data_IF_566486774335
#
_entry.id   IF_566486774335
#
_cell.length_a   1.000
_cell.length_b   1.000
_cell.length_c   1.000
_cell.angle_alpha   90.00
_cell.angle_beta   90.00
_cell.angle_gamma   90.00
#
_symmetry.space_group_name_H-M   'P 1'
#
loop_
_entity.id
_entity.type
_entity.pdbx_description
1 polymer ?
#
# COMPACT_ATOMS: atom_id res chain seq x y z
N UNK A 1 -17.90 -17.15 9.06
CA UNK A 1 -16.54 -17.00 8.44
C UNK A 1 -16.22 -15.82 7.88
N UNK A 2 -14.99 -14.89 8.17
CA UNK A 2 -14.99 -13.77 8.29
C UNK A 2 -15.41 -13.33 6.86
N UNK A 3 -15.88 -12.40 6.28
CA UNK A 3 -16.37 -11.64 5.18
C UNK A 3 -15.01 -11.42 3.84
N UNK A 4 -13.83 -10.87 4.86
CA UNK A 4 -12.67 -10.82 4.07
C UNK A 4 -11.42 -11.53 4.50
N UNK A 5 -10.51 -11.58 3.93
CA UNK A 5 -9.53 -12.03 4.64
C UNK A 5 -8.06 -11.69 5.13
N UNK A 6 -8.20 -10.37 4.45
CA UNK A 6 -7.60 -9.82 4.73
C UNK A 6 -7.74 -8.20 5.08
N UNK A 7 -6.80 -7.31 6.04
CA UNK A 7 -7.29 -5.61 5.84
C UNK A 7 -6.13 -5.22 6.14
N UNK A 8 -6.35 -3.77 5.45
CA UNK A 8 -5.17 -2.73 5.36
C UNK A 8 -5.26 -2.17 6.78
N UNK A 9 -4.18 -2.13 7.66
CA UNK A 9 -3.96 -1.15 8.94
C UNK A 9 -3.36 -0.21 8.80
N UNK A 10 -4.03 1.74 8.65
CA UNK A 10 -3.44 2.63 8.06
C UNK A 10 -2.88 3.29 9.57
N UNK A 11 -3.33 2.97 10.43
CA UNK A 11 -3.11 3.62 11.42
C UNK A 11 -1.25 3.27 12.28
N UNK A 12 -0.83 2.35 11.69
CA UNK A 12 0.40 2.13 11.50
C UNK A 12 1.42 2.86 10.99
N UNK A 13 1.04 3.78 10.14
CA UNK A 13 1.18 4.59 9.30
C UNK A 13 2.13 5.93 10.13
N UNK A 14 1.20 6.58 11.18
CA UNK A 14 1.06 7.22 12.15
C UNK A 14 2.18 7.13 13.34
N UNK A 15 2.04 5.97 14.02
CA UNK A 15 3.09 5.01 14.67
C UNK A 15 3.20 3.32 15.11
N UNK A 16 4.66 2.77 14.61
CA UNK A 16 4.43 1.47 14.71
C UNK A 16 3.57 0.68 15.94
N UNK A 17 2.95 -0.82 15.49
CA UNK A 17 2.46 -1.10 16.86
C UNK A 17 3.47 -1.49 17.78
N UNK A 18 3.00 -1.42 19.16
CA UNK A 18 4.10 -2.39 20.10
C UNK A 18 3.20 -4.04 20.03
N UNK A 19 4.11 -4.40 20.09
CA UNK A 19 3.95 -6.23 20.32
C UNK A 19 2.88 -6.49 21.37
N UNK A 20 2.73 -6.01 22.43
CA UNK A 20 1.21 -5.92 23.09
C UNK A 20 -0.17 -5.69 22.22
N UNK A 21 0.31 -4.53 21.66
CA UNK A 21 -0.96 -4.68 20.62
C UNK A 21 -1.23 -5.30 19.63
N UNK A 22 -0.24 -6.19 18.53
CA UNK A 22 -0.27 -7.15 18.01
C UNK A 22 -0.74 -8.46 18.56
N UNK A 23 -0.67 -8.59 20.23
CA UNK A 23 -0.95 -10.07 20.34
C UNK A 23 -1.82 -10.14 20.41
N UNK A 24 -2.75 -8.78 20.80
CA UNK A 24 -4.29 -8.80 21.20
C UNK A 24 -5.29 -8.75 20.22
N UNK A 25 -4.47 -8.44 18.74
CA UNK A 25 -5.11 -8.40 17.59
C UNK A 25 -4.85 -10.66 17.75
N UNK A 26 -3.89 -10.89 17.87
CA UNK A 26 -4.12 -12.96 17.53
C UNK A 26 -5.23 -13.54 18.44
N UNK A 27 -5.18 -12.61 19.23
CA UNK A 27 -6.74 -13.11 20.12
C UNK A 27 -8.11 -13.11 18.96
N UNK A 28 -7.80 -12.47 18.58
CA UNK A 28 -9.49 -11.24 17.63
C UNK A 28 -9.26 -11.75 15.84
N UNK A 29 -8.16 -12.59 15.83
CA UNK A 29 -8.18 -12.63 14.05
C UNK A 29 -8.22 -14.10 13.80
N UNK A 30 -9.31 -14.84 12.68
CA UNK A 30 -8.86 -15.90 12.55
C UNK A 30 -7.51 -16.20 11.88
N UNK A 31 -7.36 -17.82 12.15
CA UNK A 31 -6.15 -18.25 11.73
C UNK A 31 -5.63 -18.04 10.21
N UNK A 32 -5.99 -18.08 9.59
CA UNK A 32 -5.79 -17.55 8.22
C UNK A 32 -5.98 -15.95 7.30
N UNK A 33 -5.99 -14.93 8.46
CA UNK A 33 -6.34 -13.72 8.09
C UNK A 33 -5.27 -12.86 8.15
N UNK A 34 -4.51 -12.67 7.52
CA UNK A 34 -3.58 -11.54 7.16
C UNK A 34 -3.98 -9.89 6.73
N UNK A 35 -3.02 -9.65 7.98
CA UNK A 35 -2.90 -7.81 8.18
C UNK A 35 -1.75 -7.31 7.54
N UNK A 36 -2.70 -6.54 5.88
CA UNK A 36 -1.16 -5.29 5.20
C UNK A 36 -1.33 -4.21 6.34
N UNK A 37 0.13 -3.87 6.34
CA UNK A 37 0.55 -2.97 7.53
C UNK A 37 1.04 -1.94 6.87
N UNK A 38 0.51 0.15 6.97
CA UNK A 38 1.44 0.77 6.43
C UNK A 38 2.20 1.42 7.02
N UNK A 39 3.60 1.16 6.68
CA UNK A 39 4.79 1.45 7.11
C UNK A 39 4.70 2.98 7.95
N UNK A 40 5.21 2.95 9.05
CA UNK A 40 5.34 4.28 9.66
C UNK A 40 5.59 5.51 8.84
N UNK A 41 5.22 6.85 8.63
CA UNK A 41 5.66 7.89 7.62
C UNK A 41 7.46 8.01 7.74
N UNK A 42 7.79 8.03 9.28
CA UNK A 42 9.02 8.26 9.37
C UNK A 42 10.08 7.34 8.44
N UNK A 43 9.72 6.45 7.74
CA UNK A 43 10.63 6.02 6.69
C UNK A 43 10.30 6.19 5.10
N UNK A 44 9.36 6.79 5.23
CA UNK A 44 8.90 6.84 3.87
C UNK A 44 9.07 8.33 3.11
N UNK A 45 8.85 9.24 4.52
CA UNK A 45 9.21 10.77 4.31
C UNK A 45 10.18 11.14 4.30
N UNK A 46 10.88 12.11 3.16
CA UNK A 46 12.13 12.35 2.86
C UNK A 46 12.30 13.70 3.72
N UNK A 47 11.10 14.75 3.71
CA UNK A 47 10.99 15.99 4.34
C UNK A 47 9.75 16.20 4.91
N UNK A 48 9.51 16.56 6.25
CA UNK A 48 8.22 16.91 6.64
C UNK A 48 7.95 17.71 6.32
N UNK A 49 6.92 17.94 6.13
CA UNK A 49 5.30 18.31 5.41
C UNK A 49 5.43 20.23 5.96
N UNK A 50 5.13 20.97 5.77
CA UNK A 50 5.08 22.38 6.49
C UNK A 50 3.70 22.45 7.27
N UNK A 51 3.37 21.39 7.97
CA UNK A 51 2.08 21.13 8.39
C UNK A 51 2.03 20.94 10.20
N UNK A 52 0.95 21.84 10.89
CA UNK A 52 1.31 21.95 12.49
C UNK A 52 1.63 20.72 13.22
N UNK A 53 1.40 19.64 12.62
CA UNK A 53 1.39 18.17 13.51
C UNK A 53 2.92 17.62 13.23
N UNK A 54 4.03 18.60 12.29
CA UNK A 54 5.49 18.20 12.60
C UNK A 54 6.05 18.66 13.72
N UNK A 55 4.99 19.92 14.03
CA UNK A 55 6.17 20.83 14.86
C UNK A 55 7.00 21.35 14.19
N UNK A 56 8.47 21.50 15.33
CA UNK A 56 9.69 22.22 15.03
C UNK A 56 10.30 21.16 14.03
N UNK A 57 9.68 19.90 13.55
CA UNK A 57 10.14 19.41 12.51
C UNK A 57 9.77 19.77 10.80
N UNK A 58 8.84 20.64 11.28
CA UNK A 58 8.09 20.84 9.37
C UNK A 58 9.43 21.79 8.36
N UNK A 59 8.93 20.78 7.82
CA UNK A 59 10.38 21.57 6.59
C UNK A 59 11.66 21.53 6.39
N UNK A 60 11.90 20.00 7.44
CA UNK A 60 13.26 19.61 8.04
C UNK A 60 13.59 18.44 7.05
N UNK A 61 14.83 17.84 6.71
CA UNK A 61 15.00 17.07 6.35
C UNK A 61 14.99 15.51 7.31
N UNK A 62 14.55 14.74 6.88
CA UNK A 62 13.86 13.69 8.01
C UNK A 62 15.30 12.66 7.93
N UNK A 63 15.80 12.42 8.75
CA UNK A 63 16.88 11.51 9.26
C UNK A 63 16.47 9.97 8.81
N UNK A 64 15.27 9.49 9.27
CA UNK A 64 14.69 8.16 9.90
C UNK A 64 14.36 7.22 8.06
N UNK A 65 14.33 8.48 6.69
CA UNK A 65 13.75 8.68 5.51
C UNK A 65 14.64 7.25 5.05
N UNK A 66 13.93 6.27 4.61
CA UNK A 66 14.41 4.92 3.95
C UNK A 66 15.97 4.48 4.92
N UNK A 67 15.88 4.42 6.47
CA UNK A 67 16.41 4.20 6.98
C UNK A 67 16.39 2.71 7.56
N UNK A 68 17.36 1.77 7.32
CA UNK A 68 16.64 0.19 7.68
C UNK A 68 16.97 -0.21 8.52
N UNK A 69 17.72 0.67 9.77
CA UNK A 69 18.27 0.12 10.89
C UNK A 69 16.94 0.55 12.10
N UNK A 70 16.28 1.48 11.51
CA UNK A 70 15.16 2.05 12.14
C UNK A 70 14.03 1.28 12.13
N UNK A 71 13.89 0.73 10.63
CA UNK A 71 12.60 -0.07 10.38
C UNK A 71 12.48 -1.24 10.72
N UNK A 72 13.52 -2.11 10.51
CA UNK A 72 13.95 -3.04 11.57
C UNK A 72 13.84 -3.25 13.23
N UNK A 73 14.15 -1.97 13.58
CA UNK A 73 14.24 -1.76 14.76
C UNK A 73 12.64 -1.42 15.55
N UNK A 74 12.41 -0.93 14.77
CA UNK A 74 11.14 -0.02 15.37
C UNK A 74 9.84 -0.89 14.59
N UNK A 75 10.05 -0.89 13.51
CA UNK A 75 8.68 -1.44 13.16
C UNK A 75 8.72 -2.77 12.75
N UNK A 76 9.76 -3.81 12.49
CA UNK A 76 9.37 -4.91 12.17
C UNK A 76 9.45 -6.03 13.39
N UNK A 77 11.03 -5.54 14.42
CA UNK A 77 10.78 -6.35 15.98
C UNK A 77 9.71 -6.46 16.21
N UNK A 78 8.54 -5.46 16.86
CA UNK A 78 7.46 -5.53 17.68
C UNK A 78 6.57 -6.77 16.28
N UNK A 79 6.53 -6.73 15.26
CA UNK A 79 5.77 -8.09 14.83
C UNK A 79 6.71 -9.52 15.23
N UNK A 80 7.64 -9.68 15.70
CA UNK A 80 8.80 -10.56 15.49
C UNK A 80 8.12 -10.83 16.98
N UNK A 81 8.68 -10.23 18.15
CA UNK A 81 8.52 -10.15 19.51
C UNK A 81 6.98 -10.52 20.38
N UNK A 82 5.79 -10.08 18.86
CA UNK A 82 4.18 -10.77 19.36
C UNK A 82 4.06 -12.10 18.32
N UNK A 83 5.00 -12.98 17.90
CA UNK A 83 5.14 -13.63 16.66
C UNK A 83 3.79 -13.62 16.14
N UNK A 84 4.14 -12.10 15.40
CA UNK A 84 2.76 -12.29 14.37
C UNK A 84 2.66 -12.51 12.95
N UNK A 85 3.95 -13.03 12.54
CA UNK A 85 4.31 -13.29 11.01
C UNK A 85 3.37 -13.86 10.13
N UNK A 86 2.60 -15.04 10.79
CA UNK A 86 1.55 -15.79 10.11
C UNK A 86 0.49 -15.02 9.97
N UNK A 87 0.09 -14.16 10.49
CA UNK A 87 -0.52 -12.76 9.86
C UNK A 87 -0.33 -11.72 9.48
N UNK A 88 0.95 -11.58 9.37
CA UNK A 88 1.22 -10.03 8.50
C UNK A 88 1.26 -10.08 6.93
N UNK A 89 0.33 -9.26 6.36
CA UNK A 89 0.54 -9.36 5.27
C UNK A 89 1.40 -8.63 4.49
N UNK A 90 1.39 -7.68 3.43
CA UNK A 90 2.24 -6.97 2.95
C UNK A 90 2.84 -5.29 3.53
N UNK A 91 3.82 -5.32 4.21
CA UNK A 91 4.66 -3.66 4.35
C UNK A 91 4.05 -3.03 3.72
N UNK A 92 3.17 -1.66 3.43
CA UNK A 92 3.17 -1.31 2.36
C UNK A 92 4.10 0.42 2.58
N UNK A 93 4.73 0.39 1.92
CA UNK A 93 5.31 1.57 1.88
C UNK A 93 4.80 2.81 0.68
N UNK A 94 4.25 3.77 1.41
CA UNK A 94 3.22 4.87 1.25
C UNK A 94 4.42 6.02 0.83
N UNK A 95 5.16 6.34 -0.36
CA UNK A 95 5.83 7.75 -0.34
C UNK A 95 4.83 8.69 -1.24
N UNK A 96 4.61 9.61 -0.62
CA UNK A 96 3.83 11.01 -1.00
C UNK A 96 4.39 11.37 -2.12
N UNK A 97 4.34 12.52 -2.45
CA UNK A 97 4.72 13.35 -3.35
C UNK A 97 6.34 13.85 -2.67
N UNK A 98 6.91 14.26 -3.47
CA UNK A 98 8.10 14.33 -2.91
C UNK A 98 9.09 14.75 -4.24
N UNK A 99 9.83 15.45 -4.01
CA UNK A 99 11.42 16.53 -5.26
C UNK A 99 12.42 15.96 -5.32
N UNK A 100 12.72 14.31 -4.94
CA UNK A 100 13.65 13.57 -5.46
C UNK A 100 13.53 13.26 -7.08
N UNK A 101 14.71 12.99 -7.56
CA UNK A 101 14.82 12.32 -8.96
C UNK A 101 14.27 11.20 -8.69
N UNK A 102 14.07 10.81 -10.04
CA UNK A 102 14.13 9.29 -10.16
C UNK A 102 15.55 8.44 -9.92
N UNK A 103 16.54 8.50 -9.95
CA UNK A 103 17.70 8.37 -10.21
C UNK A 103 18.00 8.15 -8.22
N UNK A 104 17.84 9.31 -7.43
CA UNK A 104 17.94 9.55 -6.17
C UNK A 104 17.05 8.46 -5.29
N UNK A 105 15.42 8.60 -5.52
CA UNK A 105 14.66 7.74 -5.50
C UNK A 105 15.44 6.39 -5.26
N UNK A 106 15.03 5.64 -6.39
CA UNK A 106 15.67 4.67 -7.12
C UNK A 106 16.59 3.91 -6.44
N UNK A 107 17.68 4.63 -6.35
CA UNK A 107 18.90 4.43 -5.46
C UNK A 107 18.74 4.34 -4.38
N UNK A 108 18.11 4.99 -3.33
CA UNK A 108 17.86 5.11 -1.94
C UNK A 108 16.85 3.93 -1.60
N UNK A 109 15.68 3.38 -2.45
CA UNK A 109 14.88 2.34 -2.06
C UNK A 109 15.89 0.56 -2.35
N UNK A 110 16.94 0.99 -3.58
CA UNK A 110 17.81 -0.35 -3.86
C UNK A 110 18.32 -0.74 -2.34
N UNK A 111 19.37 0.66 -1.77
CA UNK A 111 20.37 0.17 -0.58
C UNK A 111 19.56 0.10 0.21
N UNK A 112 17.84 0.19 0.82
CA UNK A 112 17.43 0.12 1.98
C UNK A 112 16.87 -1.21 1.83
N UNK A 113 16.37 -1.61 0.48
CA UNK A 113 15.76 -3.23 0.76
C UNK A 113 16.60 -4.13 0.27
N UNK A 114 17.89 -3.64 -0.11
CA UNK A 114 18.70 -4.66 0.40
C UNK A 114 19.11 -5.10 1.64
N UNK A 115 19.13 -4.19 2.61
CA UNK A 115 19.34 -4.38 3.94
C UNK A 115 18.09 -5.23 4.83
N UNK A 116 17.05 -5.26 3.95
CA UNK A 116 15.90 -5.41 4.46
C UNK A 116 15.98 -7.21 4.67
N UNK A 117 15.40 -8.08 6.13
CA UNK A 117 15.02 -9.44 5.64
C UNK A 117 14.45 -9.83 4.83
N UNK A 118 14.36 -11.11 4.71
CA UNK A 118 13.53 -11.90 3.32
C UNK A 118 12.43 -12.30 4.21
N UNK A 119 12.01 -12.45 5.05
CA UNK A 119 10.82 -13.56 6.01
C UNK A 119 9.48 -12.29 5.88
N UNK A 120 9.56 -11.02 5.52
CA UNK A 120 8.57 -10.27 5.16
C UNK A 120 7.96 -10.25 4.00
N UNK A 121 7.08 -9.55 3.52
CA UNK A 121 6.16 -8.90 2.28
C UNK A 121 6.57 -7.38 2.30
N UNK A 122 6.94 -7.09 1.15
CA UNK A 122 7.28 -5.75 1.04
C UNK A 122 6.35 -5.36 0.02
N UNK A 123 5.88 -4.07 -0.52
CA UNK A 123 5.37 -3.68 -1.24
C UNK A 123 5.24 -2.06 -1.45
N UNK A 124 5.62 -1.34 -2.63
CA UNK A 124 5.59 0.33 -2.59
C UNK A 124 4.34 0.77 -3.28
N UNK A 125 4.46 1.95 -2.73
CA UNK A 125 2.87 2.95 -3.09
C UNK A 125 3.73 4.37 -3.12
N UNK A 126 3.78 4.64 -4.70
CA UNK A 126 4.21 5.88 -5.16
C UNK A 126 3.23 6.77 -5.28
N UNK A 127 3.22 8.51 -4.99
CA UNK A 127 2.15 8.92 -5.03
C UNK A 127 2.42 10.15 -6.92
N UNK A 128 3.99 10.06 -7.16
CA UNK A 128 4.24 10.62 -8.02
C UNK A 128 4.67 9.52 -9.27
N UNK A 129 3.32 10.26 -10.71
CA UNK A 129 3.27 8.94 -11.70
C UNK A 129 4.52 9.47 -12.34
N UNK A 130 5.48 10.24 -12.65
CA UNK A 130 6.29 10.31 -13.17
C UNK A 130 7.86 9.09 -12.65
N UNK A 131 7.43 8.62 -11.56
CA UNK A 131 8.73 7.71 -11.07
C UNK A 131 7.84 6.70 -11.08
N UNK A 132 7.10 5.98 -11.84
CA UNK A 132 7.00 5.02 -12.59
C UNK A 132 7.67 4.66 -13.57
N UNK A 133 8.71 3.84 -13.90
CA UNK A 133 9.30 3.61 -15.47
C UNK A 133 10.14 2.40 -15.11
N UNK A 134 11.31 1.77 -15.90
CA UNK A 134 12.03 0.99 -16.01
C UNK A 134 12.97 0.88 -15.24
N UNK A 135 13.23 1.94 -14.60
CA UNK A 135 14.60 2.17 -13.58
C UNK A 135 13.82 1.32 -12.06
N UNK A 136 12.54 2.33 -11.75
CA UNK A 136 12.01 2.10 -10.68
C UNK A 136 11.34 0.19 -10.62
N UNK A 137 10.68 -0.57 -11.95
CA UNK A 137 10.71 -1.33 -11.86
C UNK A 137 11.77 -2.33 -12.00
N UNK A 138 12.85 -2.37 -12.50
CA UNK A 138 13.76 -3.31 -12.01
C UNK A 138 14.45 -2.77 -10.74
N UNK A 139 14.63 -1.97 -9.85
CA UNK A 139 14.63 -1.93 -8.28
C UNK A 139 13.67 -3.05 -7.45
N UNK A 140 12.23 -2.83 -7.49
CA UNK A 140 11.13 -3.47 -7.33
C UNK A 140 11.65 -5.33 -7.29
N UNK A 141 11.50 -5.30 -8.79
CA UNK A 141 12.08 -6.87 -9.38
C UNK A 141 12.91 -7.35 -8.73
N UNK A 142 14.20 -6.60 -8.29
CA UNK A 142 15.66 -7.28 -7.95
C UNK A 142 15.64 -7.72 -6.31
N UNK A 143 14.19 -6.81 -5.67
CA UNK A 143 14.26 -7.36 -4.50
C UNK A 143 12.83 -8.20 -3.97
N UNK A 144 12.31 -8.47 -4.80
CA UNK A 144 11.29 -9.19 -4.79
C UNK A 144 10.08 -8.30 -4.24
N UNK A 145 10.01 -6.78 -4.26
CA UNK A 145 9.46 -6.08 -3.68
C UNK A 145 7.84 -5.68 -4.32
N UNK A 146 6.94 -5.52 -3.94
CA UNK A 146 5.53 -5.46 -5.04
C UNK A 146 5.38 -4.27 -5.38
N UNK A 147 4.92 -3.58 -6.51
CA UNK A 147 4.48 -2.30 -7.07
C UNK A 147 3.33 -2.36 -5.96
N UNK A 148 2.55 -1.43 -5.44
CA UNK A 148 1.70 -0.94 -5.42
C UNK A 148 0.29 -0.47 -6.26
N UNK A 149 -0.60 -0.83 -7.15
CA UNK A 149 -1.61 -0.52 -8.03
C UNK A 149 -2.44 0.41 -7.08
N UNK A 150 -2.23 1.88 -7.47
CA UNK A 150 -2.99 2.49 -6.47
C UNK A 150 -4.10 2.97 -7.61
N UNK A 151 -5.55 3.15 -7.15
CA UNK A 151 -6.39 4.37 -8.15
C UNK A 151 -6.32 5.38 -6.93
N UNK A 152 -5.71 6.41 -7.28
CA UNK A 152 -5.54 7.84 -6.60
C UNK A 152 -5.50 8.76 -7.32
N UNK A 153 -5.85 9.86 -6.96
CA UNK A 153 -6.54 11.57 -7.44
C UNK A 153 -5.19 11.85 -8.88
N UNK A 154 -3.96 11.84 -8.42
CA UNK A 154 -3.22 11.95 -9.70
C UNK A 154 -2.50 11.01 -10.23
N UNK A 155 -2.51 9.37 -9.69
CA UNK A 155 -2.02 8.69 -10.75
C UNK A 155 -2.18 8.30 -11.58
N UNK A 156 -1.74 7.58 -12.77
CA UNK A 156 -2.73 6.86 -14.17
C UNK A 156 -3.35 5.72 -13.45
N UNK A 157 -4.47 5.00 -14.29
CA UNK A 157 -5.22 4.33 -14.24
C UNK A 157 -4.21 3.35 -13.83
N UNK A 158 -4.86 1.80 -13.48
CA UNK A 158 -4.50 0.76 -13.34
C UNK A 158 -3.71 -0.12 -14.24
N UNK A 159 -4.79 0.03 -15.10
CA UNK A 159 -3.72 -0.13 -17.01
C UNK A 159 -2.69 0.22 -17.27
N UNK A 160 -2.28 1.81 -16.69
CA UNK A 160 -1.43 2.28 -17.85
C UNK A 160 -0.55 2.14 -16.70
N UNK A 161 -0.19 2.33 -15.48
CA UNK A 161 0.23 1.69 -14.45
C UNK A 161 1.03 0.47 -14.65
N UNK A 162 -0.09 -0.49 -15.34
CA UNK A 162 0.78 -2.06 -15.30
C UNK A 162 1.59 -2.06 -16.66
N UNK A 163 1.34 -1.17 -17.79
CA UNK A 163 1.63 -0.96 -19.52
C UNK A 163 3.28 -0.42 -18.51
N UNK A 164 3.44 0.80 -18.12
CA UNK A 164 4.45 1.41 -17.57
C UNK A 164 5.69 0.37 -16.70
N UNK A 165 4.61 -0.51 -15.82
CA UNK A 165 5.74 -1.41 -15.37
C UNK A 165 5.74 -2.91 -15.93
N UNK A 166 5.01 -3.02 -17.00
CA UNK A 166 5.39 -3.95 -17.95
C UNK A 166 4.93 -5.43 -17.44
N UNK A 167 5.55 -5.52 -15.89
CA UNK A 167 5.12 -6.81 -15.15
C UNK A 167 5.05 -6.98 -13.90
N UNK A 168 4.13 -7.96 -13.09
CA UNK A 168 4.49 -7.50 -11.71
C UNK A 168 5.79 -7.65 -11.20
N UNK A 169 6.27 -7.52 -10.26
CA UNK A 169 7.35 -6.78 -9.54
C UNK A 169 7.58 -8.08 -8.58
N UNK A 170 7.25 -8.84 -8.12
CA UNK A 170 6.79 -9.70 -6.82
C UNK A 170 6.47 -10.81 -7.05
N UNK A 171 6.67 -11.91 -5.91
CA UNK A 171 5.62 -13.19 -6.11
C UNK A 171 3.77 -12.93 -5.65
N UNK A 172 3.45 -11.69 -5.21
CA UNK A 172 2.13 -11.57 -4.86
C UNK A 172 1.93 -10.14 -5.50
N UNK A 173 1.52 -9.93 -5.58
CA UNK A 173 0.64 -8.35 -5.94
C UNK A 173 -0.53 -7.41 -5.02
N UNK A 174 -0.29 -6.21 -5.10
CA UNK A 174 -1.09 -5.49 -3.97
C UNK A 174 -1.90 -4.05 -4.40
N UNK A 175 -3.19 -4.47 -4.48
CA UNK A 175 -4.31 -3.06 -5.37
C UNK A 175 -4.78 -1.91 -4.15
N UNK A 176 -4.75 -0.99 -4.40
CA UNK A 176 -5.38 0.05 -3.41
C UNK A 176 -6.32 0.72 -4.07
N UNK A 177 -7.81 0.96 -3.89
CA UNK A 177 -8.44 1.39 -4.54
C UNK A 177 -8.95 2.97 -3.58
N UNK A 178 -8.47 3.75 -3.94
CA UNK A 178 -9.08 4.56 -2.92
C UNK A 178 -9.64 6.20 -3.17
N UNK A 179 -9.35 6.73 -4.56
CA UNK A 179 -10.55 8.02 -4.65
C UNK A 179 -10.14 7.75 -6.13
N UNK A 180 -11.20 8.39 -6.49
CA UNK A 180 -11.59 8.57 -8.00
C UNK A 180 -10.40 9.49 -9.30
N UNK A 181 -9.95 9.11 -9.78
CA UNK A 181 -8.97 9.85 -10.71
C UNK A 181 -9.61 11.34 -11.06
N UNK A 182 -8.45 12.39 -10.54
CA UNK A 182 -8.62 13.80 -10.43
C UNK A 182 -9.64 14.21 -9.62
N UNK A 183 -9.44 13.65 -8.55
CA UNK A 183 -10.89 14.23 -7.63
C UNK A 183 -9.94 14.34 -6.49
N UNK A 184 -9.99 15.51 -5.37
CA UNK A 184 -9.04 15.74 -4.51
C UNK A 184 -9.30 14.75 -3.35
N UNK A 185 -8.91 14.09 -2.30
CA UNK A 185 -8.96 13.72 -0.94
C UNK A 185 -10.17 14.10 -0.39
N UNK A 186 -10.50 15.70 -0.29
CA UNK A 186 -11.85 15.84 0.72
C UNK A 186 -12.70 15.80 -0.57
N UNK A 187 -12.87 16.85 -1.44
CA UNK A 187 -13.93 16.15 -2.42
C UNK A 187 -14.13 14.73 -2.36
N UNK A 188 -13.52 13.44 -2.53
CA UNK A 188 -14.08 11.93 -2.54
C UNK A 188 -14.55 11.79 -1.12
N UNK A 189 -13.50 12.37 0.15
CA UNK A 189 -14.44 12.29 1.30
C UNK A 189 -15.86 12.67 1.21
N UNK A 190 -16.56 14.03 0.76
CA UNK A 190 -17.31 14.55 0.77
C UNK A 190 -18.41 14.10 0.42
N UNK A 191 -17.86 13.67 -0.86
CA UNK A 191 -18.87 12.36 -2.39
C UNK A 191 -19.46 11.51 -1.58
N UNK A 192 -18.63 10.59 -0.81
CA UNK A 192 -18.52 9.20 -0.19
C UNK A 192 -19.42 9.32 0.85
N UNK A 193 -19.79 10.50 2.04
CA UNK A 193 -20.01 10.50 3.24
C UNK A 193 -21.31 9.83 2.85
N UNK A 194 -21.98 9.10 3.35
CA UNK A 194 -21.84 8.78 5.06
C UNK A 194 -20.97 7.04 4.99
N UNK A 195 -20.59 7.08 3.60
CA UNK A 195 -19.72 5.50 3.53
C UNK A 195 -20.74 4.56 3.26
N UNK A 196 -22.33 4.48 3.30
CA UNK A 196 -23.61 3.47 3.16
C UNK A 196 -23.90 2.87 2.57
N UNK A 197 -23.55 3.60 1.37
CA UNK A 197 -23.89 2.60 -0.44
C UNK A 197 -23.00 3.37 -1.43
N UNK A 198 -23.46 2.87 -2.61
CA UNK A 198 -22.22 2.96 -3.58
C UNK A 198 -22.75 4.61 -4.30
N UNK A 199 -22.47 5.69 -4.42
CA UNK A 199 -22.45 6.83 -4.66
C UNK A 199 -22.18 7.28 -6.17
N UNK A 200 -21.43 6.45 -6.69
CA UNK A 200 -21.43 6.32 -7.76
C UNK A 200 -20.15 5.61 -8.24
N UNK A 201 -20.31 4.58 -9.39
CA UNK A 201 -19.30 3.78 -9.97
C UNK A 201 -18.14 3.75 -10.41
N UNK A 202 -17.12 3.25 -10.35
CA UNK A 202 -16.15 3.57 -11.14
C UNK A 202 -15.65 2.07 -11.96
N UNK A 203 -16.33 2.08 -13.38
CA UNK A 203 -16.43 1.10 -14.27
C UNK A 203 -14.82 0.27 -14.40
N UNK A 204 -14.40 1.49 -15.43
CA UNK A 204 -13.10 1.49 -15.85
C UNK A 204 -11.70 0.64 -14.36
N UNK A 205 -11.93 1.66 -13.40
CA UNK A 205 -11.11 1.08 -12.02
C UNK A 205 -11.50 -0.67 -11.89
N UNK A 206 -12.59 -0.57 -12.10
CA UNK A 206 -13.37 -2.42 -11.31
C UNK A 206 -12.93 -3.53 -12.69
N UNK A 207 -13.02 -2.77 -13.91
CA UNK A 207 -12.63 -3.83 -15.25
C UNK A 207 -10.95 -3.90 -14.98
N UNK A 208 -10.41 -3.08 -14.87
CA UNK A 208 -8.41 -3.00 -14.77
C UNK A 208 -8.07 -3.56 -13.17
N UNK A 209 -9.06 -3.66 -12.31
CA UNK A 209 -8.73 -4.54 -11.30
C UNK A 209 -9.05 -5.93 -11.31
N UNK A 210 -9.74 -6.46 -11.79
CA UNK A 210 -10.51 -7.75 -12.65
C UNK A 210 -9.48 -8.24 -13.21
N UNK A 211 -8.99 -7.27 -14.46
CA UNK A 211 -8.36 -8.11 -15.48
C UNK A 211 -7.05 -8.66 -14.82
N UNK A 212 -6.39 -7.10 -14.06
CA UNK A 212 -5.01 -7.68 -13.46
C UNK A 212 -5.17 -8.56 -12.31
N UNK A 213 -5.94 -8.68 -11.51
CA UNK A 213 -6.11 -9.74 -10.49
C UNK A 213 -6.41 -10.98 -11.37
N UNK A 214 -6.90 -11.36 -12.19
CA UNK A 214 -6.94 -12.59 -13.48
C UNK A 214 -5.71 -12.68 -13.72
N UNK A 215 -4.91 -11.68 -14.18
CA UNK A 215 -3.71 -11.97 -14.69
C UNK A 215 -2.46 -12.57 -13.78
N UNK A 216 -2.62 -11.63 -12.64
CA UNK A 216 -1.59 -12.17 -11.30
C UNK A 216 -2.40 -13.61 -11.01
N UNK A 217 -3.14 -14.12 -10.79
CA UNK A 217 -4.19 -15.25 -10.50
C UNK A 217 -3.16 -16.65 -11.71
N UNK A 218 -3.94 -16.14 -12.91
CA UNK A 218 -2.97 -17.24 -13.85
C UNK A 218 -1.10 -17.14 -13.80
N UNK A 219 -0.64 -15.78 -13.02
CA UNK A 219 0.80 -16.16 -12.61
C UNK A 219 1.41 -16.81 -11.43
N UNK A 220 0.03 -17.48 -10.90
CA UNK A 220 0.20 -18.00 -9.25
C UNK A 220 1.03 -16.91 -8.19
N UNK A 221 0.07 -15.91 -8.92
CA UNK A 221 0.56 -14.61 -7.68
C UNK A 221 -0.55 -14.49 -6.52
N UNK A 222 -0.29 -14.50 -5.39
CA UNK A 222 -1.46 -14.23 -4.27
C UNK A 222 -1.65 -12.49 -4.09
N UNK A 223 -2.94 -12.08 -4.44
CA UNK A 223 -3.41 -10.77 -4.73
C UNK A 223 -4.08 -10.42 -3.20
N UNK A 224 -3.50 -8.93 -2.83
CA UNK A 224 -4.04 -8.16 -1.81
C UNK A 224 -5.03 -7.18 -2.51
N UNK A 225 -6.45 -7.04 -2.85
CA UNK A 225 -6.83 -5.89 -3.02
C UNK A 225 -7.48 -5.10 -2.09
N UNK A 226 -7.03 -3.98 -1.56
CA UNK A 226 -7.35 -2.95 -0.68
C UNK A 226 -8.05 -2.26 -0.97
N UNK A 227 -9.54 -1.76 -0.31
CA UNK A 227 -10.84 -0.83 -1.23
C UNK A 227 -10.86 -0.11 0.02
N UNK A 228 -10.69 1.47 -0.26
CA UNK A 228 -11.34 2.51 0.57
C UNK A 228 -12.79 2.73 0.05
N UNK A 229 -13.45 3.60 1.36
CA UNK A 229 -14.51 3.92 0.95
C UNK A 229 -14.50 4.86 0.17
N UNK A 230 -13.73 5.89 0.21
CA UNK A 230 -14.05 6.87 -0.92
C UNK A 230 -14.13 6.50 -2.27
N UNK A 231 -13.19 5.49 -2.64
CA UNK A 231 -13.51 5.13 -3.84
C UNK A 231 -15.06 5.08 -4.42
N UNK A 232 -15.78 4.23 -4.27
CA UNK A 232 -16.95 4.32 -4.82
C UNK A 232 -18.31 5.05 -3.70
N UNK A 233 -17.56 5.24 -2.24
CA UNK A 233 -19.06 5.15 -0.99
C UNK A 233 -18.82 3.94 -0.46
N UNK A 234 -18.93 3.14 -0.95
CA UNK A 234 -18.70 1.49 0.39
C UNK A 234 -17.92 0.61 0.03
N UNK A 235 -16.93 0.60 0.97
CA UNK A 235 -15.92 -0.57 0.46
C UNK A 235 -16.64 -2.08 0.72
N UNK A 236 -17.06 -2.29 1.02
CA UNK A 236 -17.90 -4.00 0.94
C UNK A 236 -18.63 -3.59 -0.25
N UNK A 237 -19.39 -3.29 -0.46
CA UNK A 237 -20.22 -3.02 -1.83
C UNK A 237 -18.92 -3.32 -2.92
N UNK A 238 -18.22 -2.40 -3.47
CA UNK A 238 -17.79 -2.24 -4.31
C UNK A 238 -16.76 -3.73 -4.38
N UNK A 239 -16.12 -4.42 -3.04
CA UNK A 239 -15.66 -5.58 -3.02
C UNK A 239 -16.39 -6.57 -3.42
N UNK A 240 -17.92 -6.42 -3.14
CA UNK A 240 -18.77 -7.45 -3.26
C UNK A 240 -18.81 -7.57 -5.32
N UNK A 241 -19.09 -6.34 -5.79
CA UNK A 241 -19.00 -6.18 -7.02
C UNK A 241 -18.10 -7.06 -7.94
N UNK A 242 -16.47 -6.24 -7.32
CA UNK A 242 -15.35 -7.64 -7.90
C UNK A 242 -15.41 -8.49 -7.72
N UNK A 243 -15.80 -9.14 -6.72
CA UNK A 243 -15.95 -10.75 -6.30
C UNK A 243 -16.89 -11.26 -7.66
N UNK A 244 -18.44 -10.77 -7.43
CA UNK A 244 -19.25 -11.07 -8.87
C UNK A 244 -18.52 -11.14 -9.95
N UNK A 245 -17.93 -10.11 -10.60
CA UNK A 245 -16.96 -10.01 -11.42
C UNK A 245 -15.70 -11.02 -11.88
N UNK A 246 -15.36 -11.35 -10.67
CA UNK A 246 -14.42 -12.25 -10.84
C UNK A 246 -14.70 -13.37 -11.02
N UNK A 247 -15.97 -14.07 -10.51
CA UNK A 247 -16.48 -15.77 -10.50
C UNK A 247 -16.61 -16.04 -12.54
N UNK A 248 -17.30 -14.89 -12.76
CA UNK A 248 -17.82 -14.52 -14.35
C UNK A 248 -16.36 -15.15 -15.49
#
# INVERSE_FOLDING_TARGET
>A
EPLFRTVGNDATFYRPPTASQLSRYLNQIPEDFEMCAKVWEEITIPTYATHARYGIKAGQRNPNFLNADAFIKLVLQPYRDARFGPHTGPFLFEFQRHGLSVQEFCSGLDGFFARLPKDFRYAVEIRNAGMLGPQYHEVLRRHDVAHVYNHWTFMPSLAEQHQRMRTFTAPFSVFRLQTPLRMTHEAAKTRAEPYNRIVGELPEMRQDTVRLVRQAASENRTTYVLVNNRAEGNAPLTIQALVESLRE
#
